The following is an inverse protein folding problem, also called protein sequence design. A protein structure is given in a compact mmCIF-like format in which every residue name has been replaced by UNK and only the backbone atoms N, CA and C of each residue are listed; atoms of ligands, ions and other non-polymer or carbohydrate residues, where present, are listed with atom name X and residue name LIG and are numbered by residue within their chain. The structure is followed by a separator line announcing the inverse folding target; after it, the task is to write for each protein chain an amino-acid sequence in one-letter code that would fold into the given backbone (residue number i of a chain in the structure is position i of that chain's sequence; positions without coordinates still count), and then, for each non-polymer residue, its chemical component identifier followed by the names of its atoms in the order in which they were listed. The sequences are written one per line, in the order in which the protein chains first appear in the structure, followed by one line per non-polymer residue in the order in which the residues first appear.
data_IF_039421584819
#
_entry.id   IF_039421584819
#
_cell.length_a   1.000
_cell.length_b   1.000
_cell.length_c   1.000
_cell.angle_alpha   90.00
_cell.angle_beta   90.00
_cell.angle_gamma   90.00
#
_symmetry.space_group_name_H-M   'P 1'
#
loop_
_entity.id
_entity.type
_entity.pdbx_description
1 polymer ?
#
# COMPACT_ATOMS: atom_id res chain seq x y z
N UNK A 1 37.04 -24.07 0.85
CA UNK A 1 37.08 -23.64 -0.34
C UNK A 1 35.77 -24.44 -1.33
N UNK A 2 34.92 -23.44 -1.57
CA UNK A 2 34.47 -22.59 -3.12
C UNK A 2 33.57 -23.16 -3.38
N UNK A 3 32.01 -23.13 -4.03
CA UNK A 3 31.81 -22.08 -4.28
C UNK A 3 30.19 -22.27 -4.01
N UNK A 4 29.62 -21.24 -3.36
CA UNK A 4 27.68 -21.51 -3.53
C UNK A 4 27.72 -20.34 -4.27
N UNK A 5 27.39 -20.53 -5.91
CA UNK A 5 26.95 -19.66 -6.70
C UNK A 5 26.01 -18.74 -6.34
N UNK A 6 26.24 -17.66 -6.34
CA UNK A 6 25.82 -15.70 -6.05
C UNK A 6 24.73 -15.50 -7.37
N UNK A 7 23.52 -16.37 -7.35
CA UNK A 7 22.33 -15.95 -7.77
C UNK A 7 21.15 -15.62 -6.95
N UNK A 8 21.29 -14.55 -6.00
CA UNK A 8 20.03 -13.49 -5.85
C UNK A 8 20.14 -12.41 -6.98
N UNK A 9 19.78 -12.65 -7.97
CA UNK A 9 19.78 -11.78 -9.36
C UNK A 9 17.93 -11.73 -8.75
N UNK A 10 18.21 -10.26 -8.47
CA UNK A 10 17.41 -8.78 -8.85
C UNK A 10 15.84 -9.46 -9.78
N UNK A 11 15.16 -9.99 -8.59
CA UNK A 11 13.43 -10.29 -9.40
C UNK A 11 12.64 -9.60 -8.18
N UNK A 12 13.17 -8.36 -7.30
CA UNK A 12 12.28 -7.76 -6.74
C UNK A 12 11.73 -6.80 -7.09
N UNK A 13 12.49 -5.77 -8.40
CA UNK A 13 12.08 -4.80 -8.99
C UNK A 13 10.60 -4.63 -10.05
N UNK A 14 10.26 -5.89 -10.95
CA UNK A 14 9.36 -5.54 -11.58
C UNK A 14 7.44 -5.56 -10.76
N UNK A 15 7.75 -6.08 -9.39
CA UNK A 15 6.11 -6.64 -8.73
C UNK A 15 5.93 -4.88 -7.85
N UNK A 16 7.13 -4.39 -7.95
CA UNK A 16 6.85 -3.13 -6.88
C UNK A 16 5.56 -1.63 -7.56
N UNK A 17 6.21 -1.81 -8.89
CA UNK A 17 5.21 -0.58 -9.43
C UNK A 17 3.41 -0.71 -9.71
N UNK A 18 3.63 -2.25 -9.51
CA UNK A 18 1.70 -2.74 -9.42
C UNK A 18 1.34 -2.47 -8.22
N UNK A 19 1.79 -2.89 -7.27
CA UNK A 19 1.37 -2.81 -5.87
C UNK A 19 1.30 -1.28 -5.39
N UNK A 20 2.22 -0.33 -5.95
CA UNK A 20 1.97 0.83 -5.57
C UNK A 20 0.90 1.89 -6.28
N UNK A 21 0.51 1.40 -7.00
CA UNK A 21 -0.54 2.00 -8.16
C UNK A 21 -1.72 1.05 -7.41
N UNK A 22 -1.92 -0.19 -6.56
CA UNK A 22 -2.68 -0.72 -6.23
C UNK A 22 -3.31 0.02 -4.43
N UNK A 23 -2.46 0.33 -3.86
CA UNK A 23 -2.64 0.96 -2.68
C UNK A 23 -3.07 2.34 -3.03
N UNK A 24 -2.42 3.14 -3.80
CA UNK A 24 -2.75 4.73 -3.85
C UNK A 24 -4.40 4.35 -4.47
N UNK A 25 -5.02 3.72 -5.56
CA UNK A 25 -6.18 3.15 -5.34
C UNK A 25 -6.90 2.84 -4.29
N UNK A 26 -6.55 2.21 -3.76
CA UNK A 26 -7.69 1.72 -2.57
C UNK A 26 -7.71 3.15 -1.45
N UNK A 27 -6.27 3.85 -1.49
CA UNK A 27 -6.44 5.14 -0.62
C UNK A 27 -7.70 6.36 -1.27
N UNK A 28 -7.85 6.52 -2.46
CA UNK A 28 -8.54 7.05 -3.02
C UNK A 28 -9.79 6.52 -2.63
N UNK A 29 -10.45 5.36 -2.89
CA UNK A 29 -11.52 4.37 -2.67
C UNK A 29 -11.96 4.11 -0.86
N UNK A 30 -11.47 4.66 -0.15
CA UNK A 30 -11.40 4.88 1.26
C UNK A 30 -11.49 6.25 1.79
N UNK A 31 -11.19 7.31 1.24
CA UNK A 31 -11.24 8.71 1.12
C UNK A 31 -12.93 8.96 0.18
N UNK A 32 -13.33 8.52 -0.29
CA UNK A 32 -14.44 8.20 -1.21
C UNK A 32 -15.83 7.78 -0.22
N UNK A 33 -15.31 6.63 0.40
CA UNK A 33 -16.26 6.01 1.33
C UNK A 33 -16.28 6.82 3.02
N UNK A 34 -15.21 8.36 3.06
CA UNK A 34 -15.23 8.63 4.32
C UNK A 34 -16.22 10.11 3.86
N UNK A 35 -15.91 10.30 2.91
CA UNK A 35 -16.78 11.39 2.29
C UNK A 35 -18.76 11.14 1.93
N UNK A 36 -18.97 9.90 1.97
CA UNK A 36 -20.32 9.33 1.92
C UNK A 36 -20.85 8.53 3.10
N UNK A 37 -19.64 8.78 4.28
CA UNK A 37 -20.28 8.10 5.84
C UNK A 37 -21.23 8.45 6.01
N UNK A 38 -22.35 7.90 6.97
CA UNK A 38 -23.12 8.22 7.60
C UNK A 38 -23.32 8.72 9.02
N UNK A 39 -22.00 8.53 9.42
CA UNK A 39 -21.42 8.70 10.86
C UNK A 39 -19.89 9.09 11.04
N UNK A 40 -19.83 9.88 11.83
CA UNK A 40 -18.54 10.43 11.94
C UNK A 40 -17.32 9.20 12.46
N UNK A 41 -17.67 8.28 13.53
CA UNK A 41 -17.07 7.06 13.56
C UNK A 41 -16.58 6.29 12.16
N UNK A 42 -17.48 5.90 11.32
CA UNK A 42 -17.40 5.47 10.30
C UNK A 42 -16.13 6.14 8.89
N UNK A 43 -16.69 7.30 9.07
CA UNK A 43 -15.57 8.39 8.52
C UNK A 43 -14.18 7.89 9.04
N UNK A 44 -13.89 8.58 10.41
CA UNK A 44 -12.61 8.36 10.78
C UNK A 44 -12.16 7.13 10.52
N UNK A 45 -13.26 6.09 10.78
CA UNK A 45 -12.44 4.46 10.12
C UNK A 45 -11.72 4.81 8.85
N UNK A 46 -12.42 4.88 8.30
CA UNK A 46 -12.33 5.02 6.33
C UNK A 46 -10.77 5.89 6.50
N UNK A 47 -11.09 7.25 6.92
CA UNK A 47 -9.63 8.15 6.86
C UNK A 47 -8.37 7.07 7.53
N UNK A 48 -8.76 6.87 8.32
CA UNK A 48 -7.16 5.87 8.77
C UNK A 48 -6.92 4.46 7.99
N UNK A 49 -7.78 4.05 7.18
CA UNK A 49 -7.56 3.32 6.32
C UNK A 49 -7.11 3.59 4.83
N UNK A 50 -7.59 4.82 4.70
CA UNK A 50 -6.75 5.54 3.39
C UNK A 50 -5.86 6.18 3.95
N UNK A 51 -4.86 6.62 4.97
CA UNK A 51 -3.55 6.67 5.61
C UNK A 51 -2.52 5.18 5.29
N UNK A 52 -3.11 4.40 5.89
CA UNK A 52 -2.45 3.42 5.83
C UNK A 52 -2.51 2.71 4.42
N UNK A 53 -3.06 3.07 3.34
CA UNK A 53 -3.16 2.43 2.17
C UNK A 53 -1.97 3.73 1.86
N UNK A 54 -2.25 4.63 2.07
CA UNK A 54 -0.70 5.71 1.64
C UNK A 54 0.61 5.63 1.65
N UNK A 55 0.44 5.47 3.59
CA UNK A 55 2.07 5.09 3.44
C UNK A 55 2.56 3.80 3.35
N UNK A 56 1.80 2.92 2.67
CA UNK A 56 1.79 1.39 1.80
C UNK A 56 1.77 1.78 0.63
N UNK A 57 1.71 2.48 -0.31
CA UNK A 57 2.13 3.29 -1.44
C UNK A 57 3.21 3.86 -1.14
N UNK A 58 4.06 4.62 -0.50
CA UNK A 58 5.31 5.27 -0.14
C UNK A 58 6.11 4.07 -0.16
N UNK A 59 5.76 2.06 0.35
CA UNK A 59 6.82 1.72 0.76
C UNK A 59 7.05 1.64 2.80
N UNK A 60 6.52 2.41 3.17
CA UNK A 60 6.73 2.44 4.48
C UNK A 60 6.19 1.11 5.26
N UNK A 61 7.13 1.07 6.56
CA UNK A 61 6.48 0.04 7.04
C UNK A 61 5.49 0.23 7.91
N UNK A 62 4.72 -0.50 8.27
CA UNK A 62 3.57 -0.85 9.11
C UNK A 62 3.56 -0.44 10.61
#
# INVERSE_FOLDING_TARGET
MNETQNETGSMSSLHHAPLTNHFRLRAEQERDRAARAPNERHKRLHLELAAIFERRAEGGPV
#
